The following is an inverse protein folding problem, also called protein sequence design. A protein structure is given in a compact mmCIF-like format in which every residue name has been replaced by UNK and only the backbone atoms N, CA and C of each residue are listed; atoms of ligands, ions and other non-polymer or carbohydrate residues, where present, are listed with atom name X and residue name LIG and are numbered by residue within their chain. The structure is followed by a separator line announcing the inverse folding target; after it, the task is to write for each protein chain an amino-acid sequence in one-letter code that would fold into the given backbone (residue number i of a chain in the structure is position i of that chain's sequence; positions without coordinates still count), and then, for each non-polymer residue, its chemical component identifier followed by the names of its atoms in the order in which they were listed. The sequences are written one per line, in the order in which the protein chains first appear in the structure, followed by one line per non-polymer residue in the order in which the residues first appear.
data_IF_835662412706
#
_entry.id   IF_835662412706
#
_cell.length_a   1.000
_cell.length_b   1.000
_cell.length_c   1.000
_cell.angle_alpha   90.00
_cell.angle_beta   90.00
_cell.angle_gamma   90.00
#
_symmetry.space_group_name_H-M   'P 1'
#
loop_
_entity.id
_entity.type
_entity.pdbx_description
1 polymer ?
#
# COMPACT_ATOMS: atom_id res chain seq x y z
N UNK A 1 30.42 -24.88 -13.88
CA UNK A 1 29.67 -24.39 -12.86
C UNK A 1 28.19 -25.35 -12.93
N UNK A 2 27.64 -26.72 -12.58
CA UNK A 2 27.08 -27.06 -13.27
C UNK A 2 25.21 -26.32 -12.30
N UNK A 3 24.38 -26.05 -12.88
CA UNK A 3 23.38 -26.14 -12.50
C UNK A 3 22.55 -27.26 -12.10
N UNK A 4 22.79 -27.49 -10.93
CA UNK A 4 22.08 -28.67 -10.46
C UNK A 4 20.21 -28.35 -10.47
N UNK A 5 19.79 -29.29 -11.64
CA UNK A 5 18.32 -28.61 -11.55
C UNK A 5 17.62 -29.85 -10.28
N UNK A 6 17.17 -28.91 -9.50
CA UNK A 6 16.31 -29.46 -8.09
C UNK A 6 15.06 -30.21 -8.92
N UNK A 7 14.89 -30.98 -8.52
CA UNK A 7 13.58 -31.98 -8.94
C UNK A 7 12.87 -31.13 -8.26
N UNK A 8 11.78 -30.63 -8.52
CA UNK A 8 10.52 -30.28 -7.78
C UNK A 8 9.71 -31.21 -7.05
N UNK A 9 9.87 -31.34 -5.94
CA UNK A 9 9.05 -32.71 -5.39
C UNK A 9 7.26 -31.93 -5.39
N UNK A 10 6.60 -33.10 -6.08
CA UNK A 10 5.28 -32.61 -6.56
C UNK A 10 4.57 -32.71 -4.97
N UNK A 11 3.59 -31.64 -4.93
CA UNK A 11 3.13 -31.15 -3.55
C UNK A 11 2.49 -32.39 -3.53
N UNK A 12 2.12 -32.95 -2.24
CA UNK A 12 1.32 -33.93 -1.36
C UNK A 12 -0.01 -33.59 -1.54
N UNK A 13 -0.90 -34.73 -1.57
CA UNK A 13 -2.32 -34.21 -1.81
C UNK A 13 -2.66 -33.55 -0.38
N UNK A 14 -2.21 -34.19 1.01
CA UNK A 14 -2.58 -33.18 2.11
C UNK A 14 -2.33 -31.98 2.55
N UNK A 15 -1.69 -31.22 1.56
CA UNK A 15 -0.93 -30.02 1.02
C UNK A 15 -1.51 -29.47 0.44
N UNK A 16 -2.47 -29.88 -0.73
CA UNK A 16 -3.18 -29.23 -2.27
C UNK A 16 -4.54 -28.54 -1.26
N UNK A 17 -4.17 -27.53 -1.73
CA UNK A 17 -5.71 -26.27 -1.38
C UNK A 17 -6.39 -26.18 -2.59
N UNK A 18 -7.72 -26.05 -2.50
CA UNK A 18 -9.04 -26.29 -3.44
C UNK A 18 -9.87 -25.31 -3.01
N UNK A 19 -9.42 -23.72 -3.74
CA UNK A 19 -9.81 -22.43 -3.32
C UNK A 19 -11.49 -22.55 -4.23
N UNK A 20 -12.38 -22.19 -3.38
CA UNK A 20 -13.76 -21.76 -3.79
C UNK A 20 -14.23 -20.74 -4.10
N UNK A 21 -14.96 -20.17 -4.92
CA UNK A 21 -15.46 -19.38 -5.41
C UNK A 21 -16.21 -18.60 -4.35
N UNK A 22 -16.07 -18.40 -3.06
CA UNK A 22 -17.09 -17.75 -2.32
C UNK A 22 -17.01 -15.99 -2.33
N UNK A 23 -18.08 -15.77 -1.84
CA UNK A 23 -18.52 -14.43 -1.49
C UNK A 23 -17.44 -14.16 -0.31
N UNK A 24 -16.44 -12.90 -0.18
CA UNK A 24 -15.51 -12.47 1.11
C UNK A 24 -16.60 -12.17 2.18
N UNK A 25 -15.86 -13.19 3.21
CA UNK A 25 -17.02 -12.76 4.41
C UNK A 25 -16.85 -11.20 4.90
N UNK A 26 -17.99 -10.80 5.19
CA UNK A 26 -18.20 -9.62 5.88
C UNK A 26 -17.61 -8.52 6.84
N UNK A 27 -17.06 -10.13 7.70
CA UNK A 27 -16.07 -9.95 8.73
C UNK A 27 -14.46 -9.51 8.65
N UNK A 28 -14.28 -9.46 7.04
CA UNK A 28 -13.23 -10.04 6.39
C UNK A 28 -12.61 -8.47 6.76
N UNK A 29 -12.96 -6.99 6.30
CA UNK A 29 -12.89 -6.07 6.08
C UNK A 29 -13.54 -5.06 7.19
N UNK A 30 -12.14 -4.91 8.70
CA UNK A 30 -13.40 -4.03 9.81
C UNK A 30 -13.49 -2.31 9.44
N UNK A 31 -14.22 -1.85 9.51
CA UNK A 31 -14.82 -0.45 9.11
C UNK A 31 -13.00 0.19 9.35
N UNK A 32 -13.05 1.18 8.67
CA UNK A 32 -11.82 2.20 8.55
C UNK A 32 -12.17 2.96 10.04
N UNK A 33 -10.79 2.38 10.78
CA UNK A 33 -10.69 3.43 11.94
C UNK A 33 -10.75 5.33 12.10
N UNK A 34 -10.81 5.92 10.59
CA UNK A 34 -11.49 7.30 10.52
C UNK A 34 -11.76 7.31 9.16
N UNK A 35 -12.57 8.23 8.99
CA UNK A 35 -13.15 8.25 7.64
C UNK A 35 -12.08 9.38 6.33
N UNK A 36 -11.98 8.33 5.41
CA UNK A 36 -11.02 8.73 4.48
C UNK A 36 -10.67 9.92 4.23
N UNK A 37 -12.29 10.91 4.10
CA UNK A 37 -12.16 12.32 3.62
C UNK A 37 -12.32 13.08 4.58
N UNK A 38 -12.18 12.83 5.65
CA UNK A 38 -12.27 13.94 7.03
C UNK A 38 -10.81 13.87 7.11
N UNK A 39 -10.06 15.00 6.28
CA UNK A 39 -8.83 15.93 6.94
C UNK A 39 -8.92 16.71 6.55
N UNK A 40 -8.44 17.90 7.98
CA UNK A 40 -8.14 19.42 7.83
C UNK A 40 -7.30 19.97 6.92
N UNK A 41 -7.80 20.66 6.58
CA UNK A 41 -6.66 20.99 5.07
C UNK A 41 -6.70 22.64 5.40
N UNK A 42 -5.48 23.02 6.18
CA UNK A 42 -5.17 24.72 6.06
C UNK A 42 -5.06 25.35 5.06
N UNK A 43 -6.29 26.61 5.11
CA UNK A 43 -6.14 27.32 3.62
C UNK A 43 -4.42 27.81 3.42
N UNK A 44 -4.04 28.01 4.24
CA UNK A 44 -2.38 28.30 4.63
C UNK A 44 -1.86 27.66 5.59
N UNK A 45 -0.85 26.29 4.55
CA UNK A 45 -0.24 25.24 4.76
C UNK A 45 0.97 25.91 5.46
N UNK A 46 1.61 25.28 6.42
CA UNK A 46 3.13 25.91 6.99
C UNK A 46 3.80 25.69 6.08
N UNK A 47 5.08 26.37 6.36
CA UNK A 47 6.23 26.17 5.43
C UNK A 47 7.05 24.56 5.16
N UNK A 48 6.98 23.93 4.90
CA UNK A 48 7.13 22.76 4.35
C UNK A 48 8.56 22.19 5.37
N UNK A 49 8.46 21.26 6.16
CA UNK A 49 9.87 20.61 7.28
C UNK A 49 10.10 19.25 6.55
N UNK A 50 11.08 19.36 6.19
CA UNK A 50 11.86 17.67 5.68
C UNK A 50 11.42 16.84 7.29
N UNK A 51 10.91 15.39 6.58
CA UNK A 51 10.26 14.55 8.00
C UNK A 51 11.42 13.32 7.10
N UNK A 52 11.72 11.99 8.04
CA UNK A 52 13.01 11.12 7.94
C UNK A 52 11.97 10.24 6.55
N UNK A 53 10.64 10.44 6.14
CA UNK A 53 9.75 9.73 5.05
C UNK A 53 10.00 11.03 4.01
N UNK A 54 10.05 12.33 3.89
CA UNK A 54 9.32 13.22 2.51
C UNK A 54 11.02 14.17 2.89
N UNK A 55 11.64 13.78 2.24
CA UNK A 55 13.01 14.49 1.84
C UNK A 55 12.78 15.93 0.99
N UNK A 56 13.26 16.97 0.63
CA UNK A 56 13.56 17.59 -0.38
C UNK A 56 14.08 16.84 -1.23
N UNK A 57 15.20 16.05 -1.62
CA UNK A 57 15.41 15.47 -3.07
C UNK A 57 13.73 14.80 -3.37
N UNK A 58 13.30 13.90 -2.62
CA UNK A 58 12.28 13.64 -3.47
C UNK A 58 11.03 14.26 -3.41
N UNK A 59 10.89 15.44 -3.23
CA UNK A 59 10.22 16.44 -3.78
C UNK A 59 10.19 16.81 -4.78
N UNK A 60 11.51 17.09 -4.80
CA UNK A 60 12.37 17.65 -6.38
C UNK A 60 11.84 16.55 -7.29
N UNK A 61 12.30 15.11 -7.13
CA UNK A 61 11.94 14.54 -7.94
C UNK A 61 10.13 14.21 -8.61
N UNK A 62 9.24 14.53 -7.50
CA UNK A 62 8.11 14.42 -7.76
C UNK A 62 7.79 15.86 -9.18
N UNK A 63 7.22 15.31 -10.07
CA UNK A 63 6.91 16.51 -11.22
C UNK A 63 5.32 17.02 -11.03
N UNK A 64 5.83 17.79 -10.72
CA UNK A 64 4.18 18.61 -10.49
C UNK A 64 3.53 19.32 -11.37
N UNK A 65 3.98 18.76 -13.07
CA UNK A 65 3.81 18.66 -13.99
C UNK A 65 4.22 20.46 -14.56
N UNK A 66 4.22 20.57 -15.74
CA UNK A 66 5.01 21.96 -16.17
C UNK A 66 5.43 23.47 -15.87
N UNK A 67 6.11 24.35 -15.79
CA UNK A 67 6.39 25.30 -15.15
C UNK A 67 5.25 26.33 -15.58
N UNK A 68 4.84 26.93 -14.31
CA UNK A 68 3.28 27.66 -14.80
C UNK A 68 2.21 27.17 -14.58
N UNK A 69 2.14 25.62 -14.54
CA UNK A 69 0.56 25.01 -14.36
C UNK A 69 0.22 25.31 -13.04
N UNK A 70 0.95 25.44 -11.52
CA UNK A 70 0.30 25.87 -10.62
C UNK A 70 1.49 26.89 -10.28
N UNK A 71 0.56 27.61 -9.20
CA UNK A 71 1.27 28.61 -8.29
C UNK A 71 2.08 27.91 -7.21
N UNK A 72 3.41 28.63 -6.72
CA UNK A 72 4.15 28.34 -5.57
C UNK A 72 3.02 28.22 -4.83
N UNK A 73 1.66 28.77 -4.52
CA UNK A 73 1.30 28.81 -3.23
C UNK A 73 0.38 27.52 -3.08
N UNK A 74 0.08 27.04 -4.52
CA UNK A 74 -0.37 25.68 -4.77
C UNK A 74 0.59 24.48 -4.61
N UNK A 75 1.96 24.69 -5.35
CA UNK A 75 2.72 23.67 -4.96
C UNK A 75 3.19 23.59 -4.11
N UNK A 76 3.33 24.58 -2.79
CA UNK A 76 3.45 24.32 -1.23
C UNK A 76 2.34 24.07 -0.07
N UNK A 77 1.21 24.17 -0.76
CA UNK A 77 -0.05 23.39 -0.47
C UNK A 77 -0.01 21.89 -0.51
N UNK A 78 0.43 21.56 -2.37
CA UNK A 78 0.62 19.84 -2.46
C UNK A 78 1.88 19.59 -1.11
N UNK A 79 2.90 19.83 -1.65
CA UNK A 79 3.91 19.27 -0.76
C UNK A 79 3.25 18.91 0.92
N UNK A 80 2.99 20.19 1.73
CA UNK A 80 2.15 19.39 2.88
C UNK A 80 1.09 18.75 2.87
N UNK A 81 0.37 18.84 1.50
CA UNK A 81 -0.55 17.39 1.76
C UNK A 81 -0.13 16.14 1.49
N UNK A 82 1.23 16.40 0.49
CA UNK A 82 2.17 14.56 0.54
C UNK A 82 2.82 14.31 1.88
N UNK A 83 3.15 15.59 2.53
CA UNK A 83 3.69 15.20 4.11
C UNK A 83 2.81 14.65 5.04
N UNK A 84 1.66 15.16 5.02
CA UNK A 84 0.39 14.99 5.67
C UNK A 84 0.18 13.51 5.77
N UNK A 85 0.09 13.38 4.26
CA UNK A 85 -0.46 11.67 4.15
C UNK A 85 0.69 10.60 3.34
N UNK A 86 2.46 10.99 4.26
CA UNK A 86 3.95 10.32 4.09
C UNK A 86 3.49 8.82 4.19
N UNK A 87 2.48 8.44 4.73
CA UNK A 87 2.63 7.01 4.82
C UNK A 87 1.11 6.15 3.73
N UNK A 88 0.36 7.08 3.12
CA UNK A 88 -0.50 6.48 2.03
C UNK A 88 0.52 6.48 0.45
N UNK A 89 2.06 7.29 0.29
CA UNK A 89 2.55 7.28 -1.13
C UNK A 89 3.50 5.91 -0.61
N UNK A 90 3.91 5.67 -1.16
CA UNK A 90 5.29 4.75 -1.68
C UNK A 90 6.20 5.50 -2.56
N UNK A 91 7.46 5.47 -1.19
CA UNK A 91 8.23 6.85 -2.20
C UNK A 91 9.87 5.93 -2.34
N UNK A 92 9.89 4.41 -2.39
CA UNK A 92 10.34 3.23 -2.43
C UNK A 92 9.87 2.17 -3.35
N UNK A 93 10.85 1.56 -4.06
CA UNK A 93 10.14 -0.21 -4.28
C UNK A 93 9.72 -0.86 -3.18
N UNK A 94 10.50 -1.18 -1.89
CA UNK A 94 9.77 -1.67 -0.95
C UNK A 94 8.46 -1.44 -0.49
N UNK A 95 8.42 0.03 -0.58
CA UNK A 95 6.95 0.30 0.27
C UNK A 95 5.80 -0.12 -0.89
N UNK A 96 6.10 -0.66 -2.19
CA UNK A 96 5.00 -0.56 -3.06
C UNK A 96 4.69 -2.20 -2.73
N UNK A 97 2.88 -2.19 -2.69
CA UNK A 97 1.74 -3.05 -2.55
C UNK A 97 1.89 -4.16 -1.28
N UNK A 98 2.47 -3.96 -0.09
CA UNK A 98 2.47 -4.18 1.03
C UNK A 98 1.59 -3.16 2.10
N UNK A 99 0.30 -3.22 2.03
CA UNK A 99 -0.54 -3.20 2.58
C UNK A 99 -0.11 -3.66 4.15
N UNK A 100 0.02 -2.78 5.22
CA UNK A 100 0.32 -3.16 6.43
C UNK A 100 -0.92 -3.73 7.28
N UNK A 101 -0.62 -4.95 7.80
CA UNK A 101 -1.37 -5.74 8.48
C UNK A 101 -2.53 -5.09 9.78
N UNK A 102 -2.26 -3.86 10.73
CA UNK A 102 -2.50 -3.05 10.80
C UNK A 102 -3.78 -2.24 10.12
N UNK A 103 -3.91 -2.27 9.15
CA UNK A 103 -4.71 -1.65 7.84
C UNK A 103 -5.73 -2.79 7.17
N UNK A 104 -5.04 -4.13 7.40
CA UNK A 104 -6.24 -4.62 6.26
C UNK A 104 -5.45 -6.80 6.98
N UNK A 105 -6.39 -7.15 7.64
CA UNK A 105 -6.10 -8.78 7.92
C UNK A 105 -5.96 -9.80 6.53
N UNK A 106 -4.47 -10.45 6.42
CA UNK A 106 -4.61 -11.04 5.39
C UNK A 106 -5.34 -12.08 4.61
N UNK A 107 -5.99 -12.21 3.45
CA UNK A 107 -7.30 -12.85 2.95
C UNK A 107 -7.30 -14.19 3.00
N UNK A 108 -7.95 -14.69 3.81
CA UNK A 108 -8.15 -16.34 3.87
C UNK A 108 -9.11 -16.16 2.82
N UNK A 109 -8.56 -16.90 1.82
CA UNK A 109 -9.28 -17.92 1.15
C UNK A 109 -10.48 -19.76 1.63
N UNK A 110 -11.37 -19.30 1.08
CA UNK A 110 -12.33 -20.36 1.40
C UNK A 110 -11.78 -21.45 1.21
N UNK A 111 -11.73 -22.86 1.26
CA UNK A 111 -11.06 -24.05 1.26
C UNK A 111 -12.00 -24.85 1.58
N UNK A 112 -12.74 -26.09 0.42
CA UNK A 112 -13.06 -26.89 0.69
C UNK A 112 -12.02 -27.76 1.80
N UNK A 113 -12.78 -28.66 2.97
CA UNK A 113 -12.02 -29.42 3.48
C UNK A 113 -11.84 -30.71 3.14
N UNK A 114 -10.32 -31.31 2.88
CA UNK A 114 -10.04 -32.45 2.45
C UNK A 114 -10.76 -33.98 2.81
N UNK A 115 -11.79 -34.92 2.32
CA UNK A 115 -12.07 -35.85 2.95
C UNK A 115 -11.26 -36.94 2.51
N UNK A 116 -10.39 -37.60 3.17
CA UNK A 116 -9.46 -39.28 2.49
C UNK A 116 -10.60 -39.64 2.39
N UNK A 117 -10.57 -40.69 1.62
CA UNK A 117 -11.83 -41.89 0.71
C UNK A 117 -11.50 -42.70 1.94
#
# INVERSE_FOLDING_TARGET
MDHQILESEYKSVLKKVRPVNDPIPPDFNPPFSRYPYETSLSLKPPIFQANVTVNHEILQAVKFGQPGWLSNEEINSLRNFITLREKAIAFCEEERGLLKHSYGKPYKIPIIPHKPW
#
